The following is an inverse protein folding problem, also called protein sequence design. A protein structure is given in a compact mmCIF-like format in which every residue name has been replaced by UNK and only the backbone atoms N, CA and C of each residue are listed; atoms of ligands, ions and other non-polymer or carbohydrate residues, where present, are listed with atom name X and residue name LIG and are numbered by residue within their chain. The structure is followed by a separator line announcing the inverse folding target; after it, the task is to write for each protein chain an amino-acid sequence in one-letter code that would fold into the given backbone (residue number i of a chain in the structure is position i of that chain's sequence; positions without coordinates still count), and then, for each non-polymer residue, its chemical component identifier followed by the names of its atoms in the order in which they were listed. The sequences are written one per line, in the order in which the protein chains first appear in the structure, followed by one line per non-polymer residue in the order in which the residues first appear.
data_IF_751762987766
#
_entry.id   IF_751762987766
#
_cell.length_a   1.000
_cell.length_b   1.000
_cell.length_c   1.000
_cell.angle_alpha   90.00
_cell.angle_beta   90.00
_cell.angle_gamma   90.00
#
_symmetry.space_group_name_H-M   'P 1'
#
loop_
_entity.id
_entity.type
_entity.pdbx_description
1 polymer ?
#
# COMPACT_ATOMS: atom_id res chain seq x y z
N UNK A 1 16.37 -21.80 -15.02
CA UNK A 1 16.61 -20.92 -16.91
C UNK A 1 15.10 -21.03 -17.55
N UNK A 2 14.80 -19.71 -16.48
CA UNK A 2 13.42 -18.85 -17.28
C UNK A 2 13.57 -17.77 -17.98
N UNK A 3 13.46 -18.16 -19.35
CA UNK A 3 13.29 -16.55 -20.01
C UNK A 3 11.84 -15.80 -20.21
N UNK A 4 12.17 -14.75 -19.31
CA UNK A 4 10.94 -13.61 -19.02
C UNK A 4 11.85 -12.41 -20.38
N UNK A 5 11.44 -12.91 -21.55
CA UNK A 5 12.15 -11.61 -22.17
C UNK A 5 11.60 -9.97 -21.86
N UNK A 6 10.57 -9.89 -21.30
CA UNK A 6 10.26 -8.70 -20.19
C UNK A 6 11.08 -8.09 -19.39
N UNK A 7 11.52 -8.78 -18.75
CA UNK A 7 12.64 -9.21 -17.66
C UNK A 7 13.67 -8.27 -18.07
N UNK A 8 14.83 -9.01 -19.38
CA UNK A 8 15.46 -8.34 -20.15
C UNK A 8 15.05 -7.15 -20.60
N UNK A 9 14.10 -6.51 -21.17
CA UNK A 9 13.51 -5.47 -21.89
C UNK A 9 13.54 -4.35 -20.37
N UNK A 10 13.07 -4.85 -19.45
CA UNK A 10 12.89 -3.77 -18.24
C UNK A 10 14.38 -3.42 -17.99
N UNK A 11 15.45 -4.46 -17.86
CA UNK A 11 16.75 -4.28 -17.03
C UNK A 11 17.54 -3.40 -18.36
N UNK A 12 17.28 -3.94 -19.49
CA UNK A 12 18.04 -2.85 -20.46
C UNK A 12 17.20 -2.05 -21.23
N UNK A 13 15.86 -1.43 -20.73
CA UNK A 13 15.35 -0.16 -20.47
C UNK A 13 15.86 0.82 -19.44
N UNK A 14 16.07 0.48 -17.74
CA UNK A 14 16.49 0.90 -16.79
C UNK A 14 18.13 0.69 -16.80
N UNK A 15 18.55 0.45 -17.17
CA UNK A 15 19.72 0.84 -17.54
C UNK A 15 20.46 2.15 -18.23
N UNK A 16 21.90 2.83 -17.63
CA UNK A 16 22.38 4.12 -17.55
C UNK A 16 22.68 4.37 -18.80
N UNK A 17 20.96 4.95 -19.76
CA UNK A 17 21.21 5.55 -21.07
C UNK A 17 21.86 6.78 -21.64
N UNK A 18 23.29 6.45 -22.21
CA UNK A 18 24.29 7.37 -22.79
C UNK A 18 25.48 7.53 -22.34
N UNK A 19 25.30 6.98 -20.79
CA UNK A 19 27.23 7.41 -20.16
C UNK A 19 27.76 6.83 -21.28
N UNK A 20 27.70 5.97 -21.82
CA UNK A 20 28.61 5.36 -23.28
C UNK A 20 28.76 6.11 -23.63
N UNK A 21 27.96 6.52 -24.77
CA UNK A 21 28.10 7.08 -25.82
C UNK A 21 28.31 8.76 -25.49
N UNK A 22 27.78 9.22 -24.26
CA UNK A 22 28.73 10.42 -23.98
C UNK A 22 30.48 10.60 -23.63
N UNK A 23 30.79 9.55 -22.76
CA UNK A 23 32.32 9.02 -22.73
C UNK A 23 32.58 8.89 -24.07
N UNK A 24 32.26 8.44 -25.34
CA UNK A 24 32.65 8.31 -26.44
C UNK A 24 32.65 9.29 -27.19
N UNK A 25 32.00 10.62 -27.05
CA UNK A 25 32.26 11.80 -27.63
C UNK A 25 33.17 13.15 -26.78
N UNK A 26 33.20 12.57 -25.76
CA UNK A 26 34.30 13.02 -24.82
C UNK A 26 35.60 12.80 -25.24
N UNK A 27 35.98 11.70 -25.55
CA UNK A 27 37.37 11.07 -26.26
C UNK A 27 37.36 11.74 -27.33
N UNK A 28 36.44 12.48 -28.24
CA UNK A 28 36.81 12.73 -29.72
C UNK A 28 37.89 14.52 -29.55
N UNK A 29 39.15 13.96 -29.48
CA UNK A 29 40.22 14.85 -29.85
C UNK A 29 39.88 16.73 -30.29
N UNK A 30 40.05 17.45 -29.75
CA UNK A 30 39.54 19.01 -30.13
C UNK A 30 40.74 19.12 -31.65
N UNK A 31 41.49 18.98 -32.06
CA UNK A 31 42.46 19.00 -32.78
C UNK A 31 42.97 17.32 -33.32
N UNK A 32 42.70 17.42 -34.72
CA UNK A 32 43.99 16.21 -35.86
C UNK A 32 44.70 16.70 -35.10
N UNK A 33 45.89 15.19 -35.20
CA UNK A 33 47.56 14.89 -35.32
C UNK A 33 48.45 15.89 -36.15
N UNK A 34 47.95 16.90 -36.92
CA UNK A 34 48.37 18.06 -37.16
C UNK A 34 47.66 19.50 -37.50
N UNK A 35 47.47 19.27 -36.17
CA UNK A 35 46.66 20.73 -35.75
C UNK A 35 45.39 21.72 -36.03
N UNK A 36 44.86 21.00 -36.87
CA UNK A 36 44.01 21.17 -37.68
C UNK A 36 42.61 21.42 -36.84
N UNK A 37 41.37 22.00 -36.15
CA UNK A 37 40.22 21.74 -35.74
C UNK A 37 39.80 20.59 -36.26
N UNK A 38 39.01 19.79 -34.83
CA UNK A 38 38.17 18.38 -35.75
C UNK A 38 36.75 18.61 -36.38
N UNK A 39 36.68 18.37 -38.15
CA UNK A 39 36.03 18.61 -38.41
C UNK A 39 34.65 17.90 -37.56
N UNK A 40 33.51 18.08 -37.75
CA UNK A 40 31.90 18.05 -37.67
C UNK A 40 31.88 17.47 -36.11
N UNK A 41 32.75 18.07 -35.06
CA UNK A 41 32.56 17.30 -33.78
C UNK A 41 31.12 17.90 -32.84
N UNK A 42 30.67 19.21 -33.51
CA UNK A 42 29.61 19.67 -32.80
C UNK A 42 28.67 19.17 -33.53
N UNK A 43 28.50 18.08 -34.83
CA UNK A 43 27.38 17.50 -35.36
C UNK A 43 27.02 16.32 -35.25
N UNK A 44 28.50 15.54 -34.32
CA UNK A 44 28.51 14.35 -33.58
C UNK A 44 28.04 14.68 -32.35
N UNK A 45 28.43 15.74 -31.28
CA UNK A 45 27.69 15.97 -29.96
C UNK A 45 26.40 16.40 -30.19
N UNK A 46 25.67 16.73 -31.45
CA UNK A 46 24.55 17.35 -31.68
C UNK A 46 23.79 15.62 -31.92
N UNK A 47 24.11 15.22 -32.78
CA UNK A 47 22.91 13.62 -33.18
C UNK A 47 23.21 12.81 -31.70
N UNK A 48 24.05 12.63 -31.05
CA UNK A 48 24.14 11.66 -29.94
C UNK A 48 23.40 12.31 -28.87
N UNK A 49 23.47 14.11 -28.52
CA UNK A 49 22.50 14.38 -27.72
C UNK A 49 20.86 14.27 -27.94
N UNK A 50 20.73 14.05 -29.54
CA UNK A 50 19.35 13.86 -29.87
C UNK A 50 19.20 12.62 -29.71
N UNK A 51 20.03 11.70 -29.88
CA UNK A 51 19.83 10.17 -29.69
C UNK A 51 19.36 9.45 -27.96
N UNK A 52 20.18 10.53 -27.00
CA UNK A 52 20.05 10.23 -25.96
C UNK A 52 18.55 10.43 -25.39
N UNK A 53 18.01 11.95 -25.93
CA UNK A 53 16.81 12.41 -25.89
C UNK A 53 15.84 11.47 -26.27
N UNK A 54 15.89 10.97 -27.44
CA UNK A 54 14.55 10.40 -28.14
C UNK A 54 15.06 8.93 -27.28
N UNK A 55 15.81 8.31 -26.96
CA UNK A 55 15.77 7.31 -26.02
C UNK A 55 15.23 7.18 -25.00
N UNK A 56 15.45 8.26 -24.46
CA UNK A 56 14.91 8.63 -22.63
C UNK A 56 13.63 8.98 -22.89
N UNK A 57 13.01 9.72 -24.11
CA UNK A 57 11.47 10.30 -24.26
C UNK A 57 11.00 8.65 -24.71
N UNK A 58 11.48 7.51 -25.39
CA UNK A 58 10.86 6.72 -26.13
C UNK A 58 10.41 5.32 -24.87
N UNK A 59 11.83 5.69 -23.60
CA UNK A 59 12.02 4.70 -23.05
C UNK A 59 10.60 5.06 -21.76
N UNK A 60 10.49 6.49 -21.65
CA UNK A 60 9.84 7.14 -20.48
C UNK A 60 8.08 6.75 -21.45
N UNK A 61 7.98 6.53 -22.34
CA UNK A 61 6.52 6.26 -22.76
C UNK A 61 6.16 4.71 -23.01
N UNK A 62 7.34 3.94 -23.75
CA UNK A 62 7.97 2.78 -23.45
C UNK A 62 7.36 1.40 -22.41
N UNK A 63 8.04 2.03 -21.04
CA UNK A 63 8.00 2.06 -19.89
C UNK A 63 6.64 1.60 -19.22
N UNK A 64 5.64 2.31 -19.58
CA UNK A 64 4.44 2.36 -18.64
C UNK A 64 3.85 1.23 -19.48
N UNK A 65 3.67 1.47 -20.59
CA UNK A 65 2.96 0.80 -21.54
C UNK A 65 3.79 -0.90 -21.56
N UNK A 66 4.67 -0.97 -21.07
CA UNK A 66 5.27 -2.38 -21.42
C UNK A 66 5.19 -2.87 -20.09
N UNK A 67 4.97 -2.31 -19.05
CA UNK A 67 4.19 -2.51 -17.48
C UNK A 67 2.72 -3.17 -17.27
N UNK A 68 2.38 -2.03 -18.19
CA UNK A 68 0.75 -2.64 -18.42
C UNK A 68 0.52 -4.06 -18.78
N UNK A 69 0.44 -4.56 -18.06
CA UNK A 69 0.10 -6.20 -18.20
C UNK A 69 1.63 -7.03 -18.08
N UNK A 70 2.68 -6.63 -17.40
CA UNK A 70 3.55 -7.39 -16.85
C UNK A 70 2.97 -7.78 -15.02
N UNK A 71 2.89 -8.71 -14.17
CA UNK A 71 2.82 -9.25 -13.49
C UNK A 71 4.67 -9.03 -13.22
N UNK A 72 4.95 -8.03 -11.91
CA UNK A 72 6.36 -7.93 -11.29
C UNK A 72 6.87 -9.11 -10.86
N UNK A 73 7.96 -9.59 -11.31
CA UNK A 73 8.45 -10.21 -10.21
C UNK A 73 8.55 -10.55 -8.53
N UNK A 74 8.37 -11.58 -7.90
CA UNK A 74 8.09 -11.35 -6.31
C UNK A 74 9.03 -10.81 -5.50
N UNK A 75 8.90 -9.25 -5.47
CA UNK A 75 8.62 -8.78 -4.09
C UNK A 75 7.98 -8.75 -3.31
N UNK A 76 7.09 -9.71 -3.95
CA UNK A 76 5.57 -9.72 -3.05
C UNK A 76 5.51 -11.04 -1.92
N UNK A 77 6.68 -12.05 -2.18
CA UNK A 77 6.45 -13.42 -1.43
C UNK A 77 6.11 -12.82 0.35
N UNK A 78 6.95 -12.32 0.62
CA UNK A 78 6.83 -12.27 2.39
C UNK A 78 5.70 -11.25 2.63
N UNK A 79 5.11 -10.28 1.51
CA UNK A 79 3.72 -9.80 1.99
C UNK A 79 2.43 -10.79 1.95
N UNK A 80 2.68 -11.35 0.16
CA UNK A 80 1.53 -12.12 0.05
C UNK A 80 1.77 -13.73 1.38
N UNK A 81 3.15 -14.15 1.71
CA UNK A 81 3.07 -14.99 2.62
C UNK A 81 2.59 -14.51 4.16
N UNK A 82 3.06 -13.25 4.97
CA UNK A 82 2.36 -12.76 5.52
C UNK A 82 0.57 -12.76 5.47
N UNK A 83 0.12 -12.30 4.60
CA UNK A 83 -1.02 -12.24 3.96
C UNK A 83 -2.17 -13.60 3.73
N UNK A 84 -1.02 -14.36 3.49
CA UNK A 84 -1.67 -15.75 3.88
C UNK A 84 -2.04 -16.63 5.51
N UNK A 85 -1.13 -15.97 6.06
CA UNK A 85 -0.52 -16.36 6.96
C UNK A 85 -1.31 -15.98 8.47
N UNK A 86 -2.10 -14.34 7.68
CA UNK A 86 -2.78 -13.76 8.66
C UNK A 86 -4.06 -14.28 8.33
N UNK A 87 -4.78 -14.23 7.29
CA UNK A 87 -5.67 -15.04 6.59
C UNK A 87 -6.12 -16.46 7.18
N UNK A 88 -4.79 -17.29 7.20
CA UNK A 88 -5.00 -18.64 8.09
C UNK A 88 -5.17 -18.61 9.46
N UNK A 89 -4.48 -17.69 10.77
CA UNK A 89 -5.32 -17.52 11.94
C UNK A 89 -6.41 -16.75 11.82
N UNK A 90 -7.04 -16.07 10.98
CA UNK A 90 -8.39 -15.48 11.07
C UNK A 90 -9.22 -16.32 10.91
N UNK A 91 -9.09 -17.34 10.12
CA UNK A 91 -9.80 -18.75 9.98
C UNK A 91 -9.85 -19.41 11.13
N UNK A 92 -8.14 -19.67 11.57
CA UNK A 92 -8.67 -20.37 13.09
C UNK A 92 -9.15 -19.79 14.17
N UNK A 93 -9.00 -18.90 14.92
CA UNK A 93 -9.84 -17.59 15.53
C UNK A 93 -11.34 -18.49 14.98
N UNK A 94 -12.55 -17.97 14.10
CA UNK A 94 -13.45 -18.66 13.73
C UNK A 94 -13.91 -19.85 14.19
N UNK A 95 -12.61 -20.95 13.61
CA UNK A 95 -13.29 -22.33 13.92
C UNK A 95 -12.91 -22.27 16.04
N UNK A 96 -11.98 -21.80 16.36
CA UNK A 96 -11.79 -21.66 18.47
C UNK A 96 -13.32 -21.09 19.09
N UNK A 97 -13.71 -19.89 18.01
CA UNK A 97 -14.68 -19.24 18.61
C UNK A 97 -16.27 -20.48 18.15
N UNK A 98 -16.23 -21.44 16.88
CA UNK A 98 -17.69 -22.17 17.03
C UNK A 98 -17.24 -23.29 17.63
N UNK A 99 -16.44 -23.76 17.96
CA UNK A 99 -15.93 -24.76 19.13
C UNK A 99 -16.32 -23.97 20.58
N UNK A 100 -15.81 -23.09 20.75
CA UNK A 100 -16.02 -22.33 22.59
C UNK A 100 -17.41 -21.84 22.35
N UNK A 101 -18.31 -21.84 21.46
CA UNK A 101 -19.61 -21.20 21.32
C UNK A 101 -20.17 -22.81 21.52
N UNK A 102 -20.18 -24.13 20.72
CA UNK A 102 -21.09 -25.36 20.86
C UNK A 102 -20.41 -25.86 22.45
N UNK A 103 -19.43 -25.48 23.43
CA UNK A 103 -19.27 -26.40 24.74
C UNK A 103 -19.43 -25.22 25.64
N UNK A 104 -19.88 -23.92 25.07
CA UNK A 104 -20.86 -22.86 25.99
C UNK A 104 -22.74 -22.85 26.12
N UNK A 105 -22.53 -23.34 25.00
CA UNK A 105 -24.10 -23.58 24.89
C UNK A 105 -25.01 -25.09 25.48
N UNK A 106 -23.73 -26.21 25.84
CA UNK A 106 -24.23 -26.97 26.14
C UNK A 106 -24.64 -27.22 28.02
N UNK A 107 -25.69 -26.91 27.90
CA UNK A 107 -25.95 -26.90 29.55
C UNK A 107 -26.60 -25.56 29.71
N UNK A 108 -26.79 -24.35 28.83
CA UNK A 108 -27.30 -23.34 29.35
C UNK A 108 -28.51 -23.01 29.14
N UNK A 109 -29.82 -22.47 29.65
CA UNK A 109 -30.98 -21.77 29.64
C UNK A 109 -31.20 -20.95 28.09
N UNK A 110 -30.19 -20.46 27.60
CA UNK A 110 -30.25 -19.72 26.49
C UNK A 110 -29.16 -19.37 25.28
N UNK A 111 -29.20 -20.68 24.26
CA UNK A 111 -28.61 -21.05 23.15
C UNK A 111 -28.73 -19.76 22.05
N UNK A 112 -29.69 -19.28 22.11
CA UNK A 112 -29.64 -18.37 21.06
C UNK A 112 -28.78 -16.91 21.43
N UNK A 113 -28.90 -16.84 22.51
CA UNK A 113 -27.94 -15.27 23.17
C UNK A 113 -26.52 -15.37 22.69
N UNK A 114 -25.66 -16.76 23.12
CA UNK A 114 -24.41 -17.50 22.90
C UNK A 114 -24.04 -17.06 21.35
N UNK A 115 -25.21 -17.61 20.33
CA UNK A 115 -25.13 -18.03 19.22
C UNK A 115 -25.15 -16.42 18.34
N UNK A 116 -25.59 -15.39 18.78
CA UNK A 116 -25.61 -14.12 18.70
C UNK A 116 -24.46 -13.42 18.62
N UNK A 117 -24.10 -13.62 20.25
CA UNK A 117 -22.64 -12.99 20.61
C UNK A 117 -21.45 -13.45 19.93
N UNK A 118 -21.40 -15.15 19.67
CA UNK A 118 -20.19 -15.51 18.55
C UNK A 118 -20.79 -14.98 17.28
N UNK A 119 -21.42 -15.09 16.65
CA UNK A 119 -22.07 -14.71 15.27
C UNK A 119 -21.32 -13.32 15.14
N UNK A 120 -21.60 -12.21 16.32
CA UNK A 120 -20.79 -11.21 16.01
C UNK A 120 -19.34 -10.50 16.11
N UNK A 121 -18.34 -11.83 16.67
CA UNK A 121 -17.08 -11.61 17.02
C UNK A 121 -16.95 -12.31 15.89
N UNK A 122 -17.27 -13.46 15.35
CA UNK A 122 -17.13 -14.27 14.03
C UNK A 122 -17.18 -13.27 12.58
N UNK A 123 -17.80 -12.41 12.55
CA UNK A 123 -18.07 -11.47 11.31
C UNK A 123 -16.93 -10.02 11.46
N UNK A 124 -16.41 -9.70 12.74
CA UNK A 124 -15.16 -9.26 12.71
C UNK A 124 -13.88 -9.94 11.56
N UNK A 125 -13.51 -11.20 12.07
CA UNK A 125 -12.31 -12.09 11.47
C UNK A 125 -12.67 -12.43 9.93
N UNK A 126 -14.29 -12.13 10.00
CA UNK A 126 -14.78 -13.00 8.34
C UNK A 126 -14.50 -11.16 7.31
N UNK A 127 -14.92 -10.30 8.06
CA UNK A 127 -14.49 -8.56 7.52
C UNK A 127 -12.84 -8.66 7.72
N UNK A 128 -12.15 -9.34 8.02
CA UNK A 128 -10.63 -9.00 7.94
C UNK A 128 -10.45 -10.14 6.92
N UNK A 129 -10.94 -11.24 6.37
CA UNK A 129 -10.59 -12.04 5.48
C UNK A 129 -11.10 -11.33 4.03
N UNK A 130 -12.24 -11.30 4.00
CA UNK A 130 -12.53 -9.94 2.79
C UNK A 130 -11.79 -9.45 2.51
N UNK A 131 -11.47 -8.36 3.22
CA UNK A 131 -11.08 -7.27 2.98
C UNK A 131 -9.23 -7.84 2.52
N UNK A 132 -8.72 -8.41 2.68
CA UNK A 132 -7.34 -9.64 2.37
C UNK A 132 -7.52 -10.33 1.55
N UNK A 133 -8.97 -10.77 0.90
CA UNK A 133 -9.49 -12.00 -0.22
C UNK A 133 -9.47 -10.95 -1.48
N UNK A 134 -9.80 -9.64 -1.27
CA UNK A 134 -9.83 -9.20 -2.37
C UNK A 134 -8.53 -8.10 -3.00
N UNK A 135 -7.22 -8.58 -2.32
CA UNK A 135 -6.25 -8.32 -2.81
C UNK A 135 -5.89 -8.53 -4.14
N UNK A 136 -6.39 -8.00 -5.43
CA UNK A 136 -5.99 -7.80 -6.81
C UNK A 136 -5.34 -6.31 -6.86
N UNK A 137 -4.17 -5.96 -7.65
CA UNK A 137 -3.16 -5.17 -7.99
C UNK A 137 -4.35 -4.04 -7.63
N UNK A 138 -5.53 -3.38 -8.29
CA UNK A 138 -6.52 -2.40 -8.16
C UNK A 138 -7.58 -2.47 -7.03
N UNK A 139 -7.33 -3.48 -6.15
CA UNK A 139 -7.77 -3.80 -4.95
C UNK A 139 -7.48 -3.35 -3.70
N UNK A 140 -5.47 -3.01 -3.85
CA UNK A 140 -4.84 -2.40 -2.94
C UNK A 140 -5.38 -0.60 -2.62
N UNK A 141 -5.55 -0.07 -4.12
CA UNK A 141 -5.53 1.17 -3.77
C UNK A 141 -7.10 1.27 -3.54
N UNK A 142 -7.73 0.71 -4.01
CA UNK A 142 -9.53 0.98 -3.35
C UNK A 142 -9.18 0.23 -1.73
N UNK A 143 -8.62 -0.49 -1.55
CA UNK A 143 -9.12 -0.64 0.27
C UNK A 143 -7.93 0.45 0.88
N UNK A 144 -6.53 1.01 0.35
CA UNK A 144 -6.09 1.74 0.51
C UNK A 144 -7.19 3.55 1.04
N UNK A 145 -8.10 3.67 -0.16
CA UNK A 145 -9.13 4.36 -0.35
C UNK A 145 -10.13 4.56 0.63
N UNK A 146 -10.63 3.22 0.82
CA UNK A 146 -11.12 2.76 2.05
C UNK A 146 -10.77 2.84 3.70
N UNK A 147 -9.66 2.30 3.42
CA UNK A 147 -9.54 2.60 5.00
C UNK A 147 -8.80 4.40 5.52
N UNK A 148 -8.94 5.23 4.80
CA UNK A 148 -8.36 6.38 4.52
C UNK A 148 -10.36 7.32 5.06
N UNK A 149 -11.04 6.67 3.97
CA UNK A 149 -12.51 7.15 4.36
C UNK A 149 -12.89 6.87 5.77
N UNK A 150 -12.49 5.21 5.96
CA UNK A 150 -13.39 4.61 7.16
C UNK A 150 -12.54 5.66 8.82
N UNK A 151 -10.68 5.68 8.57
CA UNK A 151 -9.88 6.31 9.19
C UNK A 151 -11.10 7.98 9.56
N UNK A 152 -11.22 8.89 8.46
CA UNK A 152 -11.70 9.93 8.68
C UNK A 152 -13.05 10.29 9.27
N UNK A 153 -14.19 9.39 8.73
CA UNK A 153 -15.26 9.06 9.46
C UNK A 153 -15.53 8.75 11.09
N UNK A 154 -14.68 7.91 11.52
CA UNK A 154 -14.67 7.86 13.18
C UNK A 154 -13.61 8.88 13.76
N UNK A 155 -12.45 9.48 13.21
CA UNK A 155 -12.28 10.36 13.48
C UNK A 155 -13.35 11.55 13.60
N UNK A 156 -14.08 11.75 12.78
CA UNK A 156 -14.87 12.91 12.55
C UNK A 156 -16.10 12.27 13.98
N UNK A 157 -16.59 11.38 14.05
CA UNK A 157 -17.69 10.82 15.22
C UNK A 157 -16.66 11.41 16.86
N UNK A 158 -15.77 10.74 16.94
CA UNK A 158 -14.92 10.58 18.38
C UNK A 158 -15.14 12.06 18.85
N UNK A 159 -14.25 13.03 17.69
CA UNK A 159 -14.65 14.80 17.69
C UNK A 159 -15.92 15.15 18.12
N UNK A 160 -17.28 14.61 17.23
CA UNK A 160 -18.44 15.22 18.22
C UNK A 160 -19.30 14.45 18.94
N UNK A 161 -18.63 13.15 19.84
CA UNK A 161 -18.53 12.47 21.05
C UNK A 161 -17.98 13.38 22.20
N UNK A 162 -16.53 13.81 21.77
CA UNK A 162 -15.94 14.64 22.79
C UNK A 162 -16.99 16.12 22.74
N UNK A 163 -17.24 16.74 21.53
CA UNK A 163 -18.07 17.98 21.92
C UNK A 163 -19.49 17.96 22.78
N UNK A 164 -20.09 16.79 22.59
CA UNK A 164 -21.08 16.64 23.08
C UNK A 164 -20.66 16.26 25.20
N UNK A 165 -19.78 15.32 25.18
CA UNK A 165 -19.13 15.25 26.61
C UNK A 165 -18.97 16.93 27.68
N UNK A 166 -18.20 17.80 26.37
CA UNK A 166 -17.31 19.13 26.89
C UNK A 166 -18.77 19.97 27.28
N UNK A 167 -20.13 19.51 26.33
CA UNK A 167 -21.76 20.50 26.59
C UNK A 167 -22.31 19.89 27.76
N UNK A 168 -22.25 18.83 27.97
CA UNK A 168 -22.66 17.75 29.18
C UNK A 168 -21.84 18.59 30.21
N UNK A 169 -21.05 18.74 30.37
CA UNK A 169 -19.97 18.85 31.18
C UNK A 169 -20.43 20.30 31.72
N UNK A 170 -20.27 21.19 30.63
CA UNK A 170 -20.90 22.58 30.86
C UNK A 170 -21.87 22.88 31.32
N UNK A 171 -23.07 22.16 31.15
CA UNK A 171 -24.13 22.18 31.88
C UNK A 171 -24.33 21.44 33.25
N UNK A 172 -23.09 20.92 33.60
CA UNK A 172 -23.26 20.13 34.52
C UNK A 172 -24.51 18.88 35.11
N UNK A 173 -24.07 18.59 33.62
CA UNK A 173 -25.41 17.50 33.85
C UNK A 173 -24.60 16.09 34.08
N UNK A 174 -22.90 16.06 33.84
CA UNK A 174 -22.00 14.98 34.51
C UNK A 174 -20.90 16.16 35.16
N UNK A 175 -20.57 14.96 36.44
CA UNK A 175 -19.60 15.55 37.01
C UNK A 175 -18.45 15.40 36.59
N UNK A 176 -17.75 16.79 37.06
CA UNK A 176 -16.27 16.92 36.10
C UNK A 176 -15.53 15.95 36.11
N UNK A 177 -15.37 14.87 37.02
CA UNK A 177 -14.20 13.65 37.03
C UNK A 177 -14.80 13.09 36.11
N UNK A 178 -16.09 12.47 36.12
CA UNK A 178 -16.91 11.57 34.78
C UNK A 178 -16.38 12.32 33.59
N UNK A 179 -16.34 13.75 32.83
CA UNK A 179 -16.48 13.90 32.07
C UNK A 179 -14.91 13.80 31.62
N UNK A 180 -14.24 14.19 32.62
CA UNK A 180 -12.00 14.57 32.53
C UNK A 180 -12.11 12.46 32.13
N UNK A 181 -12.71 11.51 32.98
CA UNK A 181 -12.61 10.07 32.42
C UNK A 181 -13.07 9.67 30.94
N UNK A 182 -14.00 10.22 30.49
CA UNK A 182 -15.03 10.03 29.52
C UNK A 182 -14.53 10.41 28.27
N UNK A 183 -13.38 12.06 28.33
CA UNK A 183 -13.16 12.71 27.00
C UNK A 183 -11.47 11.63 26.96
N UNK A 184 -10.48 11.36 28.45
CA UNK A 184 -9.13 10.57 28.17
C UNK A 184 -9.36 9.29 27.36
N UNK A 185 -11.24 8.61 28.13
CA UNK A 185 -10.75 7.03 26.91
C UNK A 185 -10.69 7.22 25.47
N UNK A 186 -11.94 8.53 24.57
CA UNK A 186 -11.85 9.17 23.67
C UNK A 186 -10.19 9.74 22.94
N UNK A 187 -9.72 10.08 23.94
CA UNK A 187 -8.28 10.49 23.53
C UNK A 187 -7.56 9.28 23.18
N UNK A 188 -7.77 8.28 23.88
CA UNK A 188 -7.29 6.82 24.00
C UNK A 188 -7.34 6.11 22.39
N UNK A 189 -8.42 6.00 22.52
CA UNK A 189 -9.02 5.58 21.27
C UNK A 189 -8.64 6.54 20.04
N UNK A 190 -8.43 7.83 20.02
CA UNK A 190 -8.01 8.56 18.51
C UNK A 190 -6.10 8.05 18.10
N UNK A 191 -5.86 8.18 19.64
CA UNK A 191 -4.13 7.17 19.30
C UNK A 191 -4.09 6.04 18.44
N UNK A 192 -5.14 5.31 18.13
CA UNK A 192 -5.10 4.04 17.06
C UNK A 192 -5.18 4.98 15.68
N UNK A 193 -6.22 5.84 15.22
CA UNK A 193 -6.09 6.49 14.29
C UNK A 193 -5.43 7.77 14.15
N UNK A 194 -3.80 7.56 14.53
CA UNK A 194 -2.97 8.47 14.25
C UNK A 194 -1.82 7.87 13.83
#
# INVERSE_FOLDING_TARGET
VFTQPRLVAVMSLAGVRGAITLAGILTLPFYLGDGSPMPARNLAIFLAAGVIIVSLVLATIALPRLLKGVQLPPEDDHQAEENRSRVAAAWAAIRAIEDAQHAMAEGKADPDFYTETATRVMEVYRHRIDMRASMEADAVVQARRSDEIERRLRLTGLAAEREELVRLGRQRLIDEETARKLIREIDLQELRYI
#
